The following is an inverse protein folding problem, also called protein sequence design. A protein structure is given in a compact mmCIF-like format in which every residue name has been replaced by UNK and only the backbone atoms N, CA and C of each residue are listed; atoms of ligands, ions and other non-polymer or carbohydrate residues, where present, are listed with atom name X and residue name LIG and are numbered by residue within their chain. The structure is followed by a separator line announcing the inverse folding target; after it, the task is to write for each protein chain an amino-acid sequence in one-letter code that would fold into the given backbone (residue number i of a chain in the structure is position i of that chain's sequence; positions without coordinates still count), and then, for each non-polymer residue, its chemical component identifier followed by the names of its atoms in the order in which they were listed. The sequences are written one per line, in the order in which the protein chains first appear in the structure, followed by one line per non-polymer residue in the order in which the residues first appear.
data_IF_488957804691
#
_entry.id   IF_488957804691
#
_cell.length_a   1.000
_cell.length_b   1.000
_cell.length_c   1.000
_cell.angle_alpha   90.00
_cell.angle_beta   90.00
_cell.angle_gamma   90.00
#
_symmetry.space_group_name_H-M   'P 1'
#
loop_
_entity.id
_entity.type
_entity.pdbx_description
1 polymer ?
#
# COMPACT_ATOMS: atom_id res chain seq x y z
N UNK A 1 -26.00 15.87 -4.19
CA UNK A 1 -27.57 16.16 -3.55
C UNK A 1 -28.36 15.69 -3.96
N UNK A 2 -28.83 15.14 -5.29
CA UNK A 2 -29.73 14.06 -6.02
C UNK A 2 -29.60 13.00 -5.21
N UNK A 3 -28.52 11.49 -5.75
CA UNK A 3 -27.95 10.90 -4.84
C UNK A 3 -28.82 10.53 -3.06
N UNK A 4 -28.27 11.77 -2.42
CA UNK A 4 -28.39 11.41 -1.08
C UNK A 4 -30.07 12.02 -1.12
N UNK A 5 -30.62 12.52 -1.38
CA UNK A 5 -32.08 12.60 -1.08
C UNK A 5 -32.70 11.22 -1.49
N UNK A 6 -32.61 10.71 -2.37
CA UNK A 6 -32.74 9.22 -2.90
C UNK A 6 -32.58 8.43 -1.72
N UNK A 7 -30.84 8.47 -1.74
CA UNK A 7 -31.55 7.13 -0.42
C UNK A 7 -31.98 7.82 1.06
N UNK A 8 -31.88 8.87 1.29
CA UNK A 8 -32.34 9.23 2.25
C UNK A 8 -33.92 8.73 2.50
N UNK A 9 -34.59 8.98 0.98
CA UNK A 9 -36.02 8.45 1.27
C UNK A 9 -36.26 7.14 0.93
N UNK A 10 -35.63 6.56 0.61
CA UNK A 10 -35.12 4.89 -0.13
C UNK A 10 -35.82 4.19 1.62
N UNK A 11 -36.40 3.01 1.35
CA UNK A 11 -37.26 2.47 2.55
C UNK A 11 -36.11 1.40 2.80
N UNK A 12 -35.20 1.12 3.99
CA UNK A 12 -33.95 0.48 4.47
C UNK A 12 -32.71 0.62 4.04
N UNK A 13 -32.93 2.32 3.76
CA UNK A 13 -31.46 3.13 3.45
C UNK A 13 -31.72 4.33 4.29
N UNK A 14 -30.08 4.36 4.72
CA UNK A 14 -30.21 5.29 5.65
C UNK A 14 -28.41 6.89 4.90
N UNK A 15 -28.63 7.44 4.50
CA UNK A 15 -27.57 8.39 4.19
C UNK A 15 -26.40 8.39 5.40
N UNK A 16 -25.53 7.94 5.44
CA UNK A 16 -25.07 8.20 6.75
C UNK A 16 -23.49 9.30 6.05
N UNK A 17 -23.15 9.67 5.22
CA UNK A 17 -22.13 10.60 4.90
C UNK A 17 -21.92 10.05 3.50
N UNK A 18 -20.06 11.00 3.24
CA UNK A 18 -19.26 10.67 2.26
C UNK A 18 -18.35 10.40 2.19
N UNK A 19 -18.05 9.22 1.01
CA UNK A 19 -16.60 9.01 0.69
C UNK A 19 -16.01 9.54 0.04
N UNK A 20 -14.91 10.32 0.50
CA UNK A 20 -14.27 11.43 -0.12
C UNK A 20 -12.08 10.78 -0.26
N UNK A 21 -12.11 9.69 -1.12
CA UNK A 21 -10.96 9.41 -0.98
C UNK A 21 -10.24 9.43 -2.27
N UNK A 22 -9.09 10.43 -2.22
CA UNK A 22 -7.80 10.25 -3.04
C UNK A 22 -7.15 9.48 -3.15
N UNK A 23 -7.61 8.62 -4.08
CA UNK A 23 -6.34 7.63 -4.45
C UNK A 23 -5.05 7.69 -5.06
N UNK A 24 -5.59 9.20 -6.04
CA UNK A 24 -4.38 9.51 -7.24
C UNK A 24 -3.22 10.41 -5.81
N UNK A 25 -3.45 10.85 -4.76
CA UNK A 25 -2.77 11.31 -4.29
C UNK A 25 -1.64 10.64 -3.98
N UNK A 26 -2.25 9.52 -3.21
CA UNK A 26 -1.16 8.71 -2.53
C UNK A 26 0.34 8.65 -2.67
N UNK A 27 0.49 7.95 -4.05
CA UNK A 27 1.78 7.98 -4.93
C UNK A 27 2.91 9.34 -5.64
N UNK A 28 1.79 10.91 -5.28
CA UNK A 28 2.16 12.01 -5.84
C UNK A 28 3.72 11.89 -5.22
N UNK A 29 5.09 12.15 -6.13
CA UNK A 29 6.42 12.26 -5.64
C UNK A 29 6.70 13.24 -4.10
N UNK A 30 6.12 14.26 -4.41
CA UNK A 30 6.46 15.09 -2.98
C UNK A 30 5.18 15.55 -2.34
N UNK A 31 5.73 15.53 -0.99
CA UNK A 31 4.82 16.31 0.22
C UNK A 31 3.94 17.46 -0.31
N UNK A 32 4.62 18.07 -0.99
CA UNK A 32 3.77 19.23 -1.59
C UNK A 32 2.87 19.19 -2.91
N UNK A 33 3.30 18.22 -3.32
CA UNK A 33 1.70 17.80 -4.44
C UNK A 33 0.60 16.93 -3.81
N UNK A 34 0.94 16.30 -2.87
CA UNK A 34 0.27 15.45 -1.88
C UNK A 34 -0.81 16.46 -0.95
N UNK A 35 -0.06 17.31 -0.24
CA UNK A 35 -0.98 18.57 0.62
C UNK A 35 -1.92 19.43 -0.66
N UNK A 36 -1.25 19.67 -1.89
CA UNK A 36 -2.08 20.15 -2.54
C UNK A 36 -3.27 19.50 -3.11
N UNK A 37 -2.98 18.05 -3.76
CA UNK A 37 -4.16 17.66 -3.84
C UNK A 37 -5.26 17.04 -3.27
N UNK A 38 -4.97 16.83 -2.01
CA UNK A 38 -5.69 16.79 -0.68
C UNK A 38 -6.61 18.20 -0.76
N UNK A 39 -5.83 19.06 -0.62
CA UNK A 39 -6.70 20.93 -0.62
C UNK A 39 -7.74 20.75 -1.41
N UNK A 40 -7.49 20.66 -2.37
CA UNK A 40 -8.37 20.35 -3.65
C UNK A 40 -9.75 19.43 -3.25
N UNK A 41 -9.41 18.76 -3.16
CA UNK A 41 -10.45 16.90 -2.35
C UNK A 41 -11.19 17.66 -0.98
N UNK A 42 -10.23 18.69 -0.49
CA UNK A 42 -11.11 19.15 0.54
C UNK A 42 -12.16 20.40 0.41
N UNK A 43 -11.87 21.44 -0.75
CA UNK A 43 -12.66 22.01 -1.13
C UNK A 43 -13.90 22.11 -1.90
N UNK A 44 -13.97 20.69 -2.60
CA UNK A 44 -14.94 19.71 -3.42
C UNK A 44 -16.04 19.30 -1.83
N UNK A 45 -15.08 18.32 -1.34
CA UNK A 45 -15.67 17.98 0.27
C UNK A 45 -16.55 19.20 0.58
N UNK A 46 -16.25 19.85 1.22
CA UNK A 46 -16.92 21.67 1.74
C UNK A 46 -18.07 21.97 1.02
N UNK A 47 -17.89 21.88 -0.13
CA UNK A 47 -18.74 22.43 -1.04
C UNK A 47 -19.63 21.58 -1.21
N UNK A 48 -19.95 20.37 -0.93
CA UNK A 48 -21.20 18.63 -0.82
C UNK A 48 -20.95 19.11 0.20
N UNK A 49 -20.62 18.68 1.17
CA UNK A 49 -21.13 19.54 2.60
C UNK A 49 -22.31 20.79 2.88
N UNK A 50 -21.80 21.52 2.25
CA UNK A 50 -22.74 23.08 2.21
C UNK A 50 -23.93 22.12 1.43
N UNK A 51 -23.93 21.91 0.21
CA UNK A 51 -24.99 21.43 -0.85
C UNK A 51 -26.00 20.78 0.29
N UNK A 52 -25.37 19.55 1.31
CA UNK A 52 -26.43 18.34 1.81
C UNK A 52 -26.78 19.39 2.63
N UNK A 53 -26.28 20.38 3.65
CA UNK A 53 -26.72 20.71 4.96
C UNK A 53 -28.52 22.48 4.30
N UNK A 54 -27.75 22.63 3.07
CA UNK A 54 -29.00 23.27 2.60
C UNK A 54 -30.56 22.30 1.99
N UNK A 55 -30.05 20.80 2.04
CA UNK A 55 -31.25 20.12 1.39
C UNK A 55 -31.53 19.52 2.97
N UNK A 56 -31.22 19.97 4.20
CA UNK A 56 -31.67 19.22 5.14
C UNK A 56 -31.09 18.13 5.82
N UNK A 57 -29.39 17.80 5.03
CA UNK A 57 -29.35 16.28 4.88
C UNK A 57 -28.02 16.65 6.11
N UNK A 58 -27.94 15.72 7.11
CA UNK A 58 -26.82 15.38 8.28
C UNK A 58 -25.61 14.83 7.95
N UNK A 59 -24.69 14.84 7.28
CA UNK A 59 -23.20 14.06 6.92
C UNK A 59 -22.74 13.69 8.18
N UNK A 60 -22.91 12.89 8.86
CA UNK A 60 -21.96 12.57 9.87
C UNK A 60 -20.54 11.82 9.84
N UNK A 61 -20.68 11.03 8.31
CA UNK A 61 -19.03 10.45 8.07
C UNK A 61 -18.74 11.16 6.73
N UNK A 62 -17.51 11.36 7.03
CA UNK A 62 -16.49 11.89 6.14
C UNK A 62 -15.38 11.31 6.01
N UNK A 63 -15.57 9.69 5.12
CA UNK A 63 -14.73 8.93 5.03
C UNK A 63 -13.66 9.29 4.03
N UNK A 64 -12.04 9.01 3.75
CA UNK A 64 -11.14 8.69 3.06
C UNK A 64 -9.62 8.72 3.46
N UNK A 65 -8.92 9.30 2.78
CA UNK A 65 -6.93 9.00 3.11
C UNK A 65 -6.84 7.61 2.53
N UNK A 66 -5.36 7.67 2.78
CA UNK A 66 -4.93 6.48 3.02
C UNK A 66 -3.72 7.60 3.48
N UNK A 67 -2.47 5.86 3.48
CA UNK A 67 -1.26 5.94 3.89
C UNK A 67 -0.11 7.30 3.43
N UNK A 68 -0.27 7.47 2.37
CA UNK A 68 0.64 8.54 1.63
C UNK A 68 -0.06 10.31 2.27
N UNK A 69 -1.14 10.40 2.35
CA UNK A 69 -1.61 11.33 2.15
C UNK A 69 -2.57 11.67 4.03
N UNK A 70 -2.37 11.05 4.59
CA UNK A 70 -3.32 10.73 5.75
C UNK A 70 -2.99 11.99 6.62
N UNK A 71 -1.90 12.37 7.02
CA UNK A 71 -1.24 13.36 7.32
C UNK A 71 -2.38 14.92 7.57
N UNK A 72 -2.54 15.05 5.84
CA UNK A 72 -3.46 16.20 5.16
C UNK A 72 -4.75 16.49 5.72
N UNK A 73 -5.18 14.87 5.36
CA UNK A 73 -6.79 14.20 5.31
C UNK A 73 -7.15 14.49 7.24
N UNK A 74 -6.00 14.27 8.37
CA UNK A 74 -6.45 14.41 9.65
C UNK A 74 -5.90 15.56 10.12
N UNK A 75 -5.76 16.82 9.42
CA UNK A 75 -5.00 18.09 9.90
C UNK A 75 -6.17 19.04 9.21
N UNK A 76 -7.16 18.96 8.50
CA UNK A 76 -8.27 19.22 7.74
C UNK A 76 -9.29 19.39 8.39
N UNK A 77 -9.46 19.23 9.75
CA UNK A 77 -11.19 19.08 10.34
C UNK A 77 -12.22 19.42 9.31
N UNK A 78 -12.05 18.08 8.30
CA UNK A 78 -13.01 17.96 7.24
C UNK A 78 -13.41 16.48 7.86
N UNK A 79 -12.18 15.44 6.77
CA UNK A 79 -12.29 14.10 7.12
C UNK A 79 -12.71 13.90 8.48
N UNK A 80 -13.38 12.96 9.42
CA UNK A 80 -13.53 12.31 10.69
C UNK A 80 -13.37 10.83 10.27
N UNK A 81 -13.19 9.97 9.51
CA UNK A 81 -13.03 8.39 9.47
C UNK A 81 -11.45 8.16 8.41
N UNK A 82 -10.55 7.93 8.77
CA UNK A 82 -9.16 7.73 7.93
C UNK A 82 -9.29 5.99 7.81
N UNK A 83 -8.39 5.95 6.35
CA UNK A 83 -8.93 4.68 5.54
C UNK A 83 -7.83 4.46 5.22
N UNK A 84 -6.55 4.16 6.04
CA UNK A 84 -5.27 3.97 5.92
C UNK A 84 -5.05 2.39 5.65
N UNK A 85 -4.50 1.81 4.90
CA UNK A 85 -4.62 0.47 4.20
C UNK A 85 -3.19 -0.05 4.94
N UNK A 86 -1.99 -0.09 3.54
CA UNK A 86 -0.54 0.13 3.19
C UNK A 86 0.32 0.33 4.76
N UNK A 87 -0.30 0.73 5.56
CA UNK A 87 0.40 1.67 6.22
C UNK A 87 1.31 0.43 7.70
N UNK A 88 0.62 -0.43 8.04
CA UNK A 88 0.43 -1.81 8.26
C UNK A 88 1.91 -2.37 8.21
N UNK A 89 2.01 -2.31 6.74
CA UNK A 89 3.44 -3.01 6.06
C UNK A 89 4.44 -2.61 5.77
N UNK A 90 3.60 -1.18 4.49
CA UNK A 90 4.68 -0.64 3.98
C UNK A 90 5.11 -1.71 2.73
N UNK A 91 5.57 -0.72 1.30
CA UNK A 91 6.07 -1.12 0.50
C UNK A 91 7.22 -0.08 -0.26
N UNK A 92 8.04 -0.64 -1.13
CA UNK A 92 9.07 -0.03 -1.81
C UNK A 92 8.06 0.78 -2.90
N UNK A 93 7.08 1.17 -3.24
CA UNK A 93 6.49 2.41 -3.72
C UNK A 93 6.36 3.36 -2.94
N UNK A 94 5.51 3.07 -1.73
CA UNK A 94 5.78 4.17 -0.82
C UNK A 94 7.05 5.04 0.08
N UNK A 95 7.91 3.85 -0.05
CA UNK A 95 9.33 4.46 0.60
C UNK A 95 9.46 5.47 -0.49
N UNK A 96 9.30 4.75 -1.43
CA UNK A 96 9.93 5.86 -3.26
C UNK A 96 9.41 7.47 -2.40
N UNK A 97 8.23 7.18 -2.41
CA UNK A 97 7.53 8.51 -2.25
C UNK A 97 7.42 9.23 -0.59
N UNK A 98 7.48 8.39 -0.05
CA UNK A 98 7.49 9.01 1.31
C UNK A 98 9.19 9.11 2.15
N UNK A 99 10.05 8.82 1.31
CA UNK A 99 11.05 8.54 2.04
C UNK A 99 11.42 7.81 3.27
N UNK A 100 12.53 7.58 3.62
CA UNK A 100 13.24 7.25 4.43
C UNK A 100 12.03 6.79 6.22
N UNK A 101 11.47 7.95 6.40
CA UNK A 101 10.69 8.06 7.42
C UNK A 101 9.22 7.24 7.20
N UNK A 102 9.11 7.20 5.93
CA UNK A 102 7.50 6.80 5.66
C UNK A 102 6.21 6.89 6.40
N UNK A 103 6.43 8.61 6.65
CA UNK A 103 5.21 9.01 7.80
C UNK A 103 5.07 8.14 8.85
N UNK A 104 6.67 7.97 9.63
CA UNK A 104 6.80 7.30 10.75
C UNK A 104 6.35 5.85 11.34
N UNK A 105 6.07 5.18 9.57
CA UNK A 105 5.95 3.45 9.91
C UNK A 105 7.25 3.01 9.31
N UNK A 106 7.31 1.64 9.75
CA UNK A 106 8.56 0.85 9.68
C UNK A 106 7.92 0.00 8.49
N UNK A 107 9.16 -0.60 8.15
CA UNK A 107 8.95 -1.91 7.01
C UNK A 107 8.62 -3.09 7.11
N UNK A 108 7.65 -3.69 7.67
CA UNK A 108 7.31 -4.97 7.98
C UNK A 108 6.77 -5.83 6.94
N UNK A 109 6.41 -6.10 5.86
CA UNK A 109 5.93 -6.93 4.70
C UNK A 109 7.03 -7.33 4.04
N UNK A 110 7.84 -8.77 3.85
CA UNK A 110 8.67 -8.97 3.20
C UNK A 110 8.39 -10.09 2.59
N UNK A 111 8.77 -10.78 1.01
CA UNK A 111 8.47 -12.26 0.68
C UNK A 111 10.24 -12.80 1.00
N UNK A 112 9.76 -13.59 1.45
CA UNK A 112 11.43 -14.04 1.67
C UNK A 112 11.93 -15.03 0.63
N UNK A 113 12.67 -14.88 -0.26
CA UNK A 113 13.58 -15.49 -1.33
C UNK A 113 14.86 -16.56 -0.82
N UNK A 114 15.18 -17.81 -1.68
CA UNK A 114 16.56 -18.61 -1.87
C UNK A 114 17.15 -18.03 -3.25
N UNK A 115 18.45 -17.28 -2.95
CA UNK A 115 19.54 -17.82 -4.24
C UNK A 115 19.36 -18.86 -4.65
N UNK A 116 19.04 -19.66 -5.84
CA UNK A 116 18.98 -20.19 -6.70
C UNK A 116 20.07 -21.15 -7.34
N UNK A 117 20.78 -19.99 -8.31
CA UNK A 117 21.90 -20.19 -9.22
C UNK A 117 22.40 -18.45 -8.99
N UNK A 118 23.81 -19.00 -9.89
CA UNK A 118 24.93 -17.56 -9.87
C UNK A 118 25.45 -17.46 -10.86
N UNK A 119 25.92 -16.31 -11.51
CA UNK A 119 26.82 -16.13 -12.60
C UNK A 119 27.67 -15.03 -12.12
N UNK A 120 28.96 -14.56 -13.18
CA UNK A 120 29.45 -13.81 -12.86
C UNK A 120 28.23 -12.31 -13.03
N UNK A 121 28.43 -11.19 -11.96
CA UNK A 121 27.73 -10.16 -12.52
C UNK A 121 26.41 -10.51 -11.79
N UNK A 122 25.80 -11.99 -11.64
CA UNK A 122 24.41 -11.85 -11.18
C UNK A 122 23.89 -13.10 -10.64
N UNK A 123 22.71 -13.04 -10.11
CA UNK A 123 21.96 -14.22 -9.71
C UNK A 123 20.54 -14.29 -9.52
N UNK A 124 19.91 -15.49 -9.45
CA UNK A 124 18.81 -15.73 -9.47
C UNK A 124 17.77 -16.45 -8.20
N UNK A 125 17.14 -15.56 -7.80
CA UNK A 125 16.10 -16.06 -6.26
C UNK A 125 14.85 -17.03 -7.10
N UNK A 126 14.09 -17.88 -5.84
CA UNK A 126 13.07 -18.27 -6.06
C UNK A 126 11.61 -17.78 -6.19
N UNK A 127 11.88 -16.14 -5.62
CA UNK A 127 10.74 -15.52 -5.91
C UNK A 127 10.64 -14.69 -7.05
N UNK A 128 9.67 -15.46 -7.97
CA UNK A 128 9.03 -14.27 -9.04
C UNK A 128 7.87 -13.57 -9.22
N UNK A 129 6.42 -13.45 -10.18
CA UNK A 129 5.73 -13.29 -10.40
C UNK A 129 4.36 -13.82 -9.56
N UNK A 130 5.06 -15.22 -9.26
CA UNK A 130 3.76 -15.65 -8.32
C UNK A 130 4.33 -15.39 -6.92
N UNK A 131 5.18 -15.00 -6.90
CA UNK A 131 5.04 -14.17 -5.30
C UNK A 131 5.24 -12.81 -5.11
N UNK A 132 4.86 -11.95 -5.83
CA UNK A 132 5.30 -10.45 -6.29
C UNK A 132 3.81 -10.33 -7.01
N UNK A 133 3.45 -8.86 -7.00
CA UNK A 133 2.90 -7.72 -7.92
C UNK A 133 3.71 -7.05 -8.44
N UNK A 134 4.03 -6.34 -9.40
CA UNK A 134 4.96 -5.95 -10.13
C UNK A 134 3.98 -4.39 -10.61
N UNK A 135 2.87 -4.08 -10.28
CA UNK A 135 2.08 -2.69 -11.01
C UNK A 135 2.80 -1.46 -10.72
N UNK A 136 3.71 -1.48 -9.36
CA UNK A 136 4.31 -0.54 -9.07
C UNK A 136 5.35 -0.44 -8.88
N UNK A 137 6.32 -1.35 -9.47
CA UNK A 137 7.45 -1.91 -9.95
C UNK A 137 8.26 -2.83 -9.23
N UNK A 138 9.81 -2.99 -9.65
CA UNK A 138 9.91 -4.82 -8.77
C UNK A 138 10.25 -4.18 -7.50
N UNK A 139 10.44 -5.64 -6.74
CA UNK A 139 10.59 -6.00 -5.41
C UNK A 139 12.19 -5.09 -5.26
N UNK A 140 12.42 -4.72 -3.91
CA UNK A 140 13.30 -3.91 -3.76
C UNK A 140 14.35 -5.05 -2.49
N UNK A 141 15.53 -5.43 -2.33
CA UNK A 141 16.71 -6.66 -1.63
C UNK A 141 16.76 -5.88 -0.54
N UNK A 142 16.01 -5.84 0.94
CA UNK A 142 16.62 -5.44 1.76
C UNK A 142 17.68 -6.02 2.40
N UNK A 143 18.33 -4.84 3.21
CA UNK A 143 19.36 -5.28 4.07
C UNK A 143 21.05 -5.95 3.23
N UNK A 144 20.79 -5.33 1.79
CA UNK A 144 21.53 -5.70 0.85
C UNK A 144 22.34 -5.01 -0.41
N UNK A 145 22.84 -3.46 0.12
CA UNK A 145 23.35 -2.71 -0.52
C UNK A 145 24.49 -3.22 -1.49
N UNK A 146 24.17 -2.34 -2.98
CA UNK A 146 24.69 -3.00 -3.93
C UNK A 146 23.93 -4.24 -5.41
N UNK A 147 22.78 -4.88 -4.50
CA UNK A 147 22.17 -5.96 -4.59
C UNK A 147 21.06 -5.57 -5.23
N UNK A 148 20.63 -5.58 -6.53
CA UNK A 148 19.57 -5.16 -6.62
C UNK A 148 18.58 -5.55 -7.96
N UNK A 149 17.43 -5.94 -7.90
CA UNK A 149 16.20 -6.81 -8.55
C UNK A 149 16.31 -6.04 -9.77
N UNK A 150 16.32 -6.86 -10.75
CA UNK A 150 16.70 -5.76 -12.21
C UNK A 150 15.67 -7.10 -13.21
N UNK A 151 14.99 -7.58 -12.97
CA UNK A 151 14.00 -8.42 -13.91
C UNK A 151 13.32 -9.66 -12.64
N UNK A 152 12.12 -9.93 -13.74
CA UNK A 152 11.40 -11.25 -13.14
C UNK A 152 10.72 -12.00 -13.99
N UNK A 153 10.70 -13.16 -13.69
CA UNK A 153 9.40 -14.47 -14.37
C UNK A 153 8.82 -15.21 -13.43
N UNK A 154 7.93 -15.75 -14.26
CA UNK A 154 6.66 -16.40 -12.96
C UNK A 154 7.72 -16.98 -11.84
N UNK A 155 8.58 -18.01 -11.58
CA UNK A 155 9.25 -18.32 -10.59
C UNK A 155 10.45 -17.89 -9.77
N UNK A 156 10.79 -16.78 -11.08
CA UNK A 156 12.31 -16.43 -10.71
C UNK A 156 12.43 -14.66 -10.57
N UNK A 157 13.55 -14.26 -9.63
CA UNK A 157 13.86 -13.09 -9.40
C UNK A 157 14.81 -12.69 -10.31
N UNK A 158 15.33 -11.91 -10.77
CA UNK A 158 16.27 -11.79 -11.41
C UNK A 158 17.42 -10.77 -10.72
N UNK A 159 18.75 -10.93 -9.69
CA UNK A 159 19.60 -10.31 -9.28
C UNK A 159 20.80 -9.68 -10.17
N UNK A 160 20.81 -8.51 -9.88
CA UNK A 160 22.45 -7.97 -9.88
C UNK A 160 23.00 -8.09 -8.77
N UNK A 161 24.35 -8.89 -9.06
CA UNK A 161 25.31 -9.19 -8.05
C UNK A 161 26.98 -9.00 -8.66
N UNK A 162 26.86 -7.78 -8.74
CA UNK A 162 28.13 -7.36 -9.90
C UNK A 162 29.49 -7.91 -9.32
N UNK A 163 29.57 -8.04 -7.72
CA UNK A 163 30.85 -8.18 -7.38
C UNK A 163 30.62 -9.79 -6.33
N UNK A 164 29.59 -10.56 -7.16
CA UNK A 164 29.83 -11.66 -6.43
C UNK A 164 29.39 -12.34 -5.08
N UNK A 165 28.60 -11.15 -4.31
CA UNK A 165 28.46 -11.46 -2.85
C UNK A 165 27.70 -12.01 -2.35
N UNK A 166 26.53 -12.78 -3.42
CA UNK A 166 25.38 -13.76 -2.67
C UNK A 166 26.06 -15.12 -2.42
N UNK A 167 25.42 -16.16 -2.04
CA UNK A 167 25.46 -17.48 -2.13
C UNK A 167 24.62 -18.48 -2.54
N UNK A 168 24.76 -19.00 -3.09
CA UNK A 168 23.33 -20.53 -3.08
C UNK A 168 22.86 -20.99 -1.86
N UNK A 169 21.29 -21.18 -2.47
CA UNK A 169 20.88 -21.13 -1.16
C UNK A 169 20.51 -20.34 0.35
N UNK A 170 21.23 -18.51 0.12
CA UNK A 170 21.59 -17.41 0.84
C UNK A 170 19.49 -17.06 1.01
N UNK A 171 19.48 -16.64 1.74
CA UNK A 171 17.60 -16.02 1.88
C UNK A 171 18.16 -14.80 2.20
N UNK A 172 17.32 -13.81 1.31
CA UNK A 172 16.76 -12.93 0.92
C UNK A 172 15.47 -12.21 1.22
N UNK A 173 15.05 -11.28 2.30
CA UNK A 173 14.29 -10.63 2.41
C UNK A 173 13.83 -9.55 1.24
N UNK A 174 13.18 -9.34 0.31
CA UNK A 174 12.53 -8.58 -0.32
C UNK A 174 11.30 -8.06 -0.25
N UNK A 175 11.29 -6.71 -0.13
CA UNK A 175 10.16 -5.67 -0.31
C UNK A 175 9.42 -5.62 -1.42
N UNK A 176 8.27 -6.16 -1.24
CA UNK A 176 7.40 -5.82 -2.39
C UNK A 176 7.37 -4.43 -3.08
N UNK A 177 6.83 -4.24 -4.55
CA UNK A 177 6.55 -3.18 -5.37
C UNK A 177 5.15 -2.70 -4.64
N UNK A 178 4.79 -3.53 -4.50
CA UNK A 178 3.05 -2.81 -4.10
C UNK A 178 2.35 -4.15 -2.88
N UNK A 179 1.97 -3.44 -1.81
CA UNK A 179 1.76 -4.85 -0.78
C UNK A 179 0.28 -5.77 -0.83
N UNK A 180 -0.74 -4.66 -1.14
CA UNK A 180 -1.92 -5.48 -1.37
C UNK A 180 -2.16 -6.45 -2.30
N UNK A 181 -1.88 -6.39 -3.62
CA UNK A 181 -2.10 -7.24 -4.82
C UNK A 181 -1.01 -8.45 -4.26
N UNK A 182 -0.04 -8.12 -3.59
CA UNK A 182 1.38 -8.92 -2.88
C UNK A 182 0.88 -9.69 -2.83
N UNK A 183 -0.03 -9.43 -1.27
CA UNK A 183 -0.31 -10.16 0.03
C UNK A 183 -1.76 -11.29 -0.71
N UNK A 184 -2.27 -10.87 -1.70
CA UNK A 184 -3.36 -11.29 -2.04
C UNK A 184 -3.01 -12.44 -3.59
N UNK A 185 -1.38 -12.91 -2.98
CA UNK A 185 -0.78 -14.17 -3.32
C UNK A 185 -1.05 -15.11 -2.72
N UNK A 186 -0.83 -15.03 -1.39
CA UNK A 186 -0.14 -15.63 -0.72
C UNK A 186 -1.30 -15.86 0.58
N UNK A 187 -1.35 -17.59 1.11
CA UNK A 187 -2.68 -18.11 1.50
C UNK A 187 -2.20 -17.77 3.23
N UNK A 188 -1.03 -17.07 3.58
CA UNK A 188 -0.44 -17.46 5.27
C UNK A 188 0.29 -15.73 5.19
N UNK A 189 0.32 -15.08 6.41
CA UNK A 189 1.98 -14.27 6.38
C UNK A 189 2.04 -15.45 7.65
N UNK A 190 3.64 -15.35 7.50
CA UNK A 190 4.92 -15.88 8.71
C UNK A 190 5.09 -14.94 9.41
N UNK A 191 4.73 -14.51 10.65
CA UNK A 191 4.62 -13.70 11.21
C UNK A 191 6.31 -14.00 12.72
N UNK A 192 7.45 -12.88 12.45
CA UNK A 192 8.33 -12.90 12.89
C UNK A 192 8.41 -11.91 14.08
N UNK A 193 8.96 -12.82 14.84
CA UNK A 193 9.70 -12.06 16.30
C UNK A 193 10.93 -11.79 16.64
N UNK A 194 12.35 -11.42 16.76
CA UNK A 194 13.01 -11.60 17.63
C UNK A 194 14.19 -12.45 16.30
N UNK A 195 13.94 -12.77 14.94
CA UNK A 195 14.03 -13.80 14.11
C UNK A 195 13.59 -15.13 14.41
N UNK A 196 12.34 -14.96 14.93
CA UNK A 196 11.83 -16.25 15.46
C UNK A 196 10.43 -16.50 14.44
N UNK A 197 9.95 -17.49 13.97
CA UNK A 197 8.26 -17.54 13.95
C UNK A 197 7.70 -17.94 14.79
N UNK A 198 6.70 -16.74 15.59
CA UNK A 198 5.78 -17.17 16.25
C UNK A 198 4.34 -17.18 15.97
N UNK A 199 3.64 -17.13 14.90
CA UNK A 199 2.65 -17.42 14.51
C UNK A 199 2.55 -17.46 12.92
N UNK A 200 1.30 -18.02 12.72
CA UNK A 200 0.91 -17.84 10.91
C UNK A 200 -0.58 -17.48 10.91
N UNK A 201 -0.52 -16.41 10.29
CA UNK A 201 -2.08 -15.73 9.97
C UNK A 201 -2.24 -15.88 8.89
N UNK A 202 -3.37 -16.87 8.45
CA UNK A 202 -4.10 -17.12 7.53
C UNK A 202 -5.07 -15.34 6.38
N UNK A 203 -4.39 -15.66 4.98
CA UNK A 203 -5.04 -14.68 4.42
C UNK A 203 -6.69 -15.10 4.30
N UNK A 204 -7.25 -14.60 5.22
CA UNK A 204 -8.72 -15.25 4.94
C UNK A 204 -9.61 -14.76 3.86
N UNK A 205 -9.42 -13.46 3.66
CA UNK A 205 -9.61 -12.91 2.44
C UNK A 205 -9.42 -12.91 0.93
N UNK A 206 -8.62 -13.79 0.81
CA UNK A 206 -7.79 -14.14 -0.72
C UNK A 206 -8.44 -13.96 -1.49
N UNK A 207 -8.43 -13.49 -2.40
CA UNK A 207 -9.07 -14.04 -3.91
C UNK A 207 -10.54 -13.16 -3.86
N UNK A 208 -11.16 -12.67 -2.65
CA UNK A 208 -12.42 -12.76 -2.39
C UNK A 208 -12.64 -10.91 -3.12
N UNK A 209 -12.59 -11.11 -4.24
CA UNK A 209 -13.25 -10.13 -5.23
C UNK A 209 -14.69 -10.18 -5.69
N UNK A 210 -15.77 -9.93 -5.46
CA UNK A 210 -17.07 -9.83 -5.59
C UNK A 210 -17.27 -10.61 -4.02
#
# INVERSE_FOLDING_TARGET
RDLALRVAAAPGLRFSGLQAYQGSAQHLPTEAARGEAIARAETVTRETLRMLGEAGLACDIIGGAGTGSFPFEAASGVWNELQCGSYVFMDADYRRVLGADGNGFEQALFVLGSVMSRAPGRAICDAGLKCFSVDSGLPVVADRPGIAFTGISDEHGHLADPEGRLAVNEKLRLIPGHCDPTCNLHDWYVCLRDDRVEALWPVTARGKVF
#
